data_IF_295216359354
#
_entry.id   IF_295216359354
#
_cell.length_a   1.000
_cell.length_b   1.000
_cell.length_c   1.000
_cell.angle_alpha   90.00
_cell.angle_beta   90.00
_cell.angle_gamma   90.00
#
_symmetry.space_group_name_H-M   'P 1'
#
loop_
_entity.id
_entity.type
_entity.pdbx_description
1 polymer ?
#
# COMPACT_ATOMS: atom_id res chain seq x y z
N UNK A 1 -5.39 -27.27 4.99
CA UNK A 1 -5.96 -25.56 5.48
C UNK A 1 -5.91 -25.26 4.04
N UNK A 2 -6.67 -24.47 3.46
CA UNK A 2 -7.19 -24.12 2.42
C UNK A 2 -6.37 -23.14 2.15
N UNK A 3 -5.65 -22.74 0.97
CA UNK A 3 -5.04 -21.18 0.93
C UNK A 3 -6.04 -20.51 0.54
N UNK A 4 -6.01 -19.25 1.85
CA UNK A 4 -6.72 -17.89 1.33
C UNK A 4 -6.57 -17.49 0.06
N UNK A 5 -7.42 -16.70 -0.32
CA UNK A 5 -7.67 -15.86 -2.11
C UNK A 5 -7.06 -14.60 -1.25
N UNK A 6 -6.10 -14.32 -2.42
CA UNK A 6 -5.04 -12.68 -2.22
C UNK A 6 -6.47 -11.26 -2.65
N UNK A 7 -7.69 -12.41 -2.93
CA UNK A 7 -8.77 -10.99 -3.42
C UNK A 7 -8.64 -9.82 -2.33
N UNK A 8 -8.68 -8.55 -2.82
CA UNK A 8 -8.89 -7.44 -1.72
C UNK A 8 -10.57 -7.29 -1.92
N UNK A 9 -11.32 -7.43 -2.60
CA UNK A 9 -12.34 -6.70 -3.01
C UNK A 9 -12.94 -5.76 -3.75
N UNK A 10 -11.63 -5.09 -4.37
CA UNK A 10 -11.84 -3.64 -5.02
C UNK A 10 -11.53 -4.51 -6.32
N UNK A 11 -12.52 -5.09 -7.08
CA UNK A 11 -12.37 -5.18 -8.69
C UNK A 11 -12.12 -4.54 -9.57
N UNK A 12 -11.07 -4.39 -10.15
CA UNK A 12 -10.90 -3.75 -11.65
C UNK A 12 -9.57 -4.53 -12.28
N UNK A 13 -9.90 -4.55 -13.71
CA UNK A 13 -9.24 -4.65 -14.58
C UNK A 13 -8.19 -4.07 -15.07
N UNK A 14 -7.25 -4.14 -15.39
CA UNK A 14 -6.23 -3.49 -16.18
C UNK A 14 -5.86 -4.28 -17.82
N UNK A 15 -6.58 -3.34 -18.58
CA UNK A 15 -6.99 -4.07 -19.99
C UNK A 15 -5.76 -4.01 -20.65
N UNK A 16 -4.87 -3.20 -20.30
CA UNK A 16 -3.36 -3.94 -21.15
C UNK A 16 -2.45 -4.88 -20.82
N UNK A 17 -2.47 -5.03 -19.11
CA UNK A 17 -1.58 -6.27 -18.70
C UNK A 17 -2.55 -7.51 -18.63
N UNK A 18 -3.94 -7.62 -18.77
CA UNK A 18 -4.69 -8.82 -18.32
C UNK A 18 -4.59 -8.96 -16.57
N UNK A 19 -4.19 -8.19 -15.90
CA UNK A 19 -4.30 -8.32 -14.04
C UNK A 19 -5.39 -7.55 -13.56
N UNK A 20 -5.05 -7.97 -12.51
CA UNK A 20 -6.50 -7.01 -11.08
C UNK A 20 -5.57 -5.77 -10.80
N UNK A 21 -5.90 -4.70 -10.93
CA UNK A 21 -5.75 -3.89 -10.37
C UNK A 21 -5.55 -3.58 -8.64
N UNK A 22 -6.18 -4.47 -7.88
CA UNK A 22 -6.34 -4.67 -6.36
C UNK A 22 -5.13 -5.66 -6.17
N UNK A 23 -5.72 -7.00 -6.52
CA UNK A 23 -4.91 -8.06 -6.20
C UNK A 23 -3.70 -8.82 -7.10
N UNK A 24 -3.80 -8.12 -8.09
CA UNK A 24 -2.56 -8.28 -8.83
C UNK A 24 -2.49 -9.62 -9.77
N UNK A 25 -3.40 -10.67 -9.26
CA UNK A 25 -3.54 -11.96 -10.09
C UNK A 25 -4.15 -11.60 -11.37
N UNK A 26 -3.55 -12.30 -12.48
CA UNK A 26 -4.06 -12.43 -13.96
C UNK A 26 -5.77 -12.71 -14.15
N UNK A 27 -5.94 -12.70 -15.22
CA UNK A 27 -7.43 -12.97 -15.52
C UNK A 27 -7.47 -14.73 -15.34
N UNK A 28 -6.53 -15.23 -15.83
CA UNK A 28 -6.67 -16.69 -15.69
C UNK A 28 -6.70 -17.36 -14.45
N UNK A 29 -5.56 -16.53 -13.51
CA UNK A 29 -5.82 -17.18 -12.14
C UNK A 29 -7.00 -17.32 -11.62
N UNK A 30 -7.32 -15.46 -11.74
CA UNK A 30 -8.82 -15.49 -10.88
C UNK A 30 -9.66 -16.33 -11.21
N UNK A 31 -9.95 -16.74 -13.06
CA UNK A 31 -11.03 -18.00 -13.53
C UNK A 31 -10.59 -19.29 -13.03
N UNK A 32 -9.22 -19.19 -12.67
CA UNK A 32 -9.16 -20.75 -12.17
C UNK A 32 -8.79 -21.14 -10.74
N UNK A 33 -9.42 -19.64 -9.95
CA UNK A 33 -8.73 -20.22 -8.26
C UNK A 33 -9.57 -21.34 -7.65
N UNK A 34 -11.11 -21.29 -7.86
CA UNK A 34 -11.54 -22.26 -6.77
C UNK A 34 -11.53 -24.11 -7.64
N UNK A 35 -10.62 -23.82 -8.72
CA UNK A 35 -10.03 -25.32 -9.00
C UNK A 35 -8.95 -25.76 -9.24
N UNK A 36 -7.71 -24.75 -8.83
CA UNK A 36 -6.59 -25.26 -8.53
C UNK A 36 -6.28 -25.54 -7.03
N UNK A 37 -5.19 -26.44 -7.05
CA UNK A 37 -4.37 -27.24 -5.71
C UNK A 37 -4.14 -25.82 -4.63
N UNK A 38 -3.03 -26.45 -3.61
CA UNK A 38 -2.57 -25.83 -2.79
C UNK A 38 -1.47 -25.79 -3.58
N UNK A 39 -0.89 -25.76 -3.93
CA UNK A 39 0.70 -26.07 -4.41
C UNK A 39 0.10 -24.81 -5.71
N UNK A 40 -0.48 -24.85 -6.41
CA UNK A 40 -0.74 -23.52 -7.68
C UNK A 40 -1.27 -22.40 -6.83
N UNK A 41 -1.88 -22.51 -5.43
CA UNK A 41 -2.48 -21.66 -4.84
C UNK A 41 -1.06 -21.03 -4.24
N UNK A 42 -0.26 -21.93 -3.95
CA UNK A 42 0.71 -21.33 -3.06
C UNK A 42 2.50 -20.42 -4.63
N UNK A 43 2.05 -20.83 -5.24
CA UNK A 43 2.83 -20.03 -6.56
C UNK A 43 2.03 -19.14 -7.04
N UNK A 44 1.07 -18.72 -6.60
CA UNK A 44 0.06 -17.66 -7.31
C UNK A 44 0.89 -16.69 -6.17
N UNK A 45 0.40 -17.14 -4.80
CA UNK A 45 1.01 -16.44 -3.84
C UNK A 45 2.43 -15.76 -3.97
N UNK A 46 3.28 -16.82 -3.93
CA UNK A 46 4.91 -16.52 -4.05
C UNK A 46 5.46 -15.70 -5.21
N UNK A 47 4.24 -15.61 -6.43
CA UNK A 47 4.41 -14.36 -7.57
C UNK A 47 4.40 -13.26 -7.40
N UNK A 48 2.49 -13.08 -6.58
CA UNK A 48 2.34 -12.08 -5.73
C UNK A 48 3.15 -11.21 -4.58
N UNK A 49 3.68 -11.79 -3.62
CA UNK A 49 4.63 -11.29 -3.02
C UNK A 49 6.10 -10.86 -3.54
N UNK A 50 6.26 -11.39 -4.90
CA UNK A 50 7.87 -10.90 -5.00
C UNK A 50 7.78 -9.48 -6.11
N UNK A 51 6.33 -8.84 -6.17
CA UNK A 51 6.12 -8.24 -7.23
C UNK A 51 6.28 -6.52 -6.39
N UNK A 52 6.87 -6.10 -7.14
CA UNK A 52 7.24 -4.34 -6.81
C UNK A 52 5.78 -3.55 -6.35
N UNK A 53 6.01 -2.66 -4.81
CA UNK A 53 4.60 -2.12 -5.07
C UNK A 53 4.48 -1.41 -5.81
N UNK A 54 3.88 -1.03 -6.60
CA UNK A 54 2.91 0.19 -7.40
C UNK A 54 2.85 1.58 -6.98
N UNK A 55 3.95 1.89 -7.01
CA UNK A 55 4.65 3.06 -6.85
C UNK A 55 3.10 4.30 -7.87
N UNK A 56 2.49 4.74 -6.87
CA UNK A 56 1.66 5.80 -7.69
C UNK A 56 2.15 7.56 -7.47
N UNK A 57 2.06 8.20 -8.47
CA UNK A 57 2.63 9.17 -8.33
C UNK A 57 1.04 10.75 -7.90
N UNK A 58 1.32 11.21 -6.98
CA UNK A 58 0.32 11.84 -6.05
C UNK A 58 0.74 13.64 -5.64
N UNK A 59 -0.05 14.41 -5.67
CA UNK A 59 -0.01 15.67 -5.57
C UNK A 59 -0.08 15.64 -3.60
N UNK A 60 0.62 16.52 -3.39
CA UNK A 60 0.71 16.83 -1.48
C UNK A 60 -0.54 17.62 -2.15
N UNK A 61 -1.93 17.62 -0.93
CA UNK A 61 -2.82 19.08 -0.09
C UNK A 61 -2.10 20.35 0.38
N UNK A 62 -1.46 19.81 1.17
CA UNK A 62 -0.66 20.55 2.10
C UNK A 62 -0.08 21.94 0.99
N UNK A 63 1.20 21.24 0.41
CA UNK A 63 1.88 22.14 -0.21
C UNK A 63 1.73 22.15 -2.03
N UNK A 64 1.52 21.01 -3.01
CA UNK A 64 1.09 20.94 -4.31
C UNK A 64 2.66 20.09 -4.57
N UNK A 65 3.45 19.88 -3.84
CA UNK A 65 4.33 18.67 -4.67
C UNK A 65 3.97 17.94 -5.15
N UNK A 66 4.37 17.12 -6.16
CA UNK A 66 4.61 16.08 -6.92
C UNK A 66 5.15 14.97 -5.88
N UNK A 67 4.76 13.52 -5.76
CA UNK A 67 5.65 12.84 -5.18
C UNK A 67 5.20 11.18 -5.04
N UNK A 68 5.51 10.20 -4.99
CA UNK A 68 5.27 8.80 -5.30
C UNK A 68 4.75 8.01 -3.80
N UNK A 69 3.03 7.61 -3.95
CA UNK A 69 2.94 6.63 -2.60
C UNK A 69 3.46 5.25 -3.23
N UNK A 70 3.95 4.77 -2.09
CA UNK A 70 4.38 3.33 -2.26
C UNK A 70 5.51 2.81 -2.43
N UNK A 71 6.62 3.64 -2.37
CA UNK A 71 8.02 3.24 -2.43
C UNK A 71 9.02 4.33 -1.49
N UNK A 72 10.32 4.39 -1.82
CA UNK A 72 11.34 4.68 -0.73
C UNK A 72 11.62 4.87 0.27
N UNK A 73 10.80 3.58 1.38
CA UNK A 73 11.12 3.57 2.24
C UNK A 73 12.29 2.55 2.68
N UNK A 74 12.49 2.29 4.01
CA UNK A 74 13.86 1.26 4.18
C UNK A 74 13.64 -0.45 3.52
N UNK A 75 14.69 -1.16 3.53
CA UNK A 75 14.07 -2.29 3.02
C UNK A 75 13.65 -3.02 1.67
N UNK A 76 13.15 -1.71 0.90
CA UNK A 76 12.14 -1.55 -0.26
C UNK A 76 10.42 -1.24 -0.36
N UNK A 77 10.21 -1.03 1.17
CA UNK A 77 8.81 -0.60 1.67
C UNK A 77 8.46 0.99 1.21
N UNK A 78 7.43 1.07 1.59
CA UNK A 78 6.93 2.65 1.68
C UNK A 78 7.39 3.57 2.32
N UNK A 79 7.72 4.71 1.97
CA UNK A 79 8.33 5.46 2.75
C UNK A 79 7.88 6.26 4.19
N UNK A 80 6.18 5.84 3.89
CA UNK A 80 5.33 5.97 5.12
C UNK A 80 5.08 4.91 5.96
N UNK A 81 5.89 3.83 5.99
CA UNK A 81 5.96 2.60 6.99
C UNK A 81 6.74 3.05 7.46
N UNK A 82 7.61 3.53 7.72
CA UNK A 82 9.24 4.36 8.95
C UNK A 82 8.69 5.33 9.31
N UNK A 83 7.49 5.79 9.32
CA UNK A 83 6.97 6.75 10.28
C UNK A 83 6.30 6.84 11.38
N UNK A 84 6.28 7.27 12.49
CA UNK A 84 5.38 6.54 13.64
C UNK A 84 4.01 6.31 13.40
N UNK A 85 3.71 5.27 13.60
CA UNK A 85 1.98 5.23 13.85
C UNK A 85 1.13 6.19 14.67
N UNK A 86 0.70 7.25 14.11
CA UNK A 86 -0.11 7.68 15.69
C UNK A 86 -1.76 7.68 14.87
N UNK A 87 -2.42 7.22 16.00
CA UNK A 87 -4.03 7.56 15.90
C UNK A 87 -4.86 8.19 16.80
N UNK A 88 -5.44 8.72 16.56
CA UNK A 88 -6.94 8.60 15.61
C UNK A 88 -6.04 9.59 14.54
N UNK A 89 -6.85 8.84 13.39
CA UNK A 89 -7.20 10.01 11.85
C UNK A 89 -8.04 11.24 12.46
N UNK A 90 -7.23 12.15 12.21
CA UNK A 90 -7.95 13.25 12.32
C UNK A 90 -8.79 13.62 11.50
N UNK A 91 -10.61 13.36 12.46
CA UNK A 91 -11.91 13.88 11.67
C UNK A 91 -11.82 14.84 10.27
N UNK A 92 -12.13 13.98 9.61
CA UNK A 92 -12.36 14.97 8.34
C UNK A 92 -11.23 15.23 7.17
N UNK A 93 -10.17 14.50 7.29
CA UNK A 93 -9.13 15.51 5.86
C UNK A 93 -8.66 13.43 5.57
N UNK A 94 -8.76 13.15 4.87
CA UNK A 94 -8.04 11.87 3.70
C UNK A 94 -7.73 12.29 2.41
N UNK A 95 -6.59 13.72 2.47
CA UNK A 95 -6.14 14.21 1.49
C UNK A 95 -4.80 13.35 1.55
N UNK A 96 -3.87 12.83 0.61
CA UNK A 96 -2.46 12.62 -0.21
C UNK A 96 -1.44 13.58 0.68
N UNK A 97 -0.68 13.34 1.83
CA UNK A 97 0.64 14.04 1.84
C UNK A 97 1.94 13.36 1.89
N UNK A 98 2.52 14.65 1.08
CA UNK A 98 3.99 14.40 0.77
C UNK A 98 4.60 13.64 1.69
N UNK A 99 5.87 13.22 1.64
CA UNK A 99 7.04 12.97 2.70
C UNK A 99 7.15 13.73 4.19
N UNK A 100 7.44 15.35 3.13
CA UNK A 100 7.81 16.17 4.24
C UNK A 100 7.25 16.90 4.98
N UNK A 101 5.86 16.94 4.29
CA UNK A 101 4.40 17.50 5.06
C UNK A 101 3.91 16.03 5.94
N UNK A 102 4.32 14.74 5.56
CA UNK A 102 3.55 13.69 6.59
C UNK A 102 4.35 14.14 7.52
N UNK A 103 5.49 13.75 7.67
CA UNK A 103 6.76 13.74 8.56
C UNK A 103 6.22 15.28 9.73
N UNK A 104 6.05 16.37 9.28
CA UNK A 104 5.84 17.80 9.78
C UNK A 104 4.59 18.00 10.67
N UNK A 105 3.60 16.93 9.84
CA UNK A 105 2.13 16.85 10.57
C UNK A 105 2.33 15.85 11.84
N UNK A 106 3.17 14.70 11.60
CA UNK A 106 2.71 13.56 12.90
C UNK A 106 3.97 14.75 14.14
N UNK A 107 4.68 15.00 13.48
CA UNK A 107 5.92 15.37 14.54
C UNK A 107 5.12 16.57 15.26
N UNK A 108 4.22 17.41 14.87
CA UNK A 108 2.81 18.30 15.69
C UNK A 108 2.29 17.18 16.55
N UNK A 109 1.65 16.31 16.02
CA UNK A 109 0.39 15.27 16.66
C UNK A 109 1.75 14.80 18.06
N UNK A 110 2.67 13.85 17.52
CA UNK A 110 3.85 13.84 18.76
C UNK A 110 3.79 14.83 19.76
N UNK A 111 4.23 16.03 19.23
CA UNK A 111 4.94 17.31 20.33
C UNK A 111 3.50 17.54 20.90
N UNK A 112 2.47 17.72 20.60
CA UNK A 112 0.97 17.78 21.32
C UNK A 112 0.88 17.05 22.21
N UNK A 113 1.05 15.48 22.24
CA UNK A 113 0.61 14.58 22.56
C UNK A 113 2.16 14.34 24.06
N UNK A 114 3.52 15.29 24.03
CA UNK A 114 4.81 14.65 24.77
C UNK A 114 5.24 13.70 24.35
N UNK A 115 5.04 13.05 23.27
CA UNK A 115 5.72 11.86 22.31
C UNK A 115 6.70 12.11 22.06
N UNK A 116 7.94 11.15 21.84
CA UNK A 116 9.16 11.45 21.25
C UNK A 116 8.73 11.01 19.68
N UNK A 117 9.26 11.77 18.62
CA UNK A 117 9.41 11.23 17.46
C UNK A 117 10.46 10.56 16.38
N UNK A 118 11.16 9.83 17.11
CA UNK A 118 12.24 8.83 16.35
C UNK A 118 11.30 7.96 14.89
N UNK A 119 11.74 8.61 13.89
CA UNK A 119 11.24 7.79 12.64
C UNK A 119 12.26 6.14 13.06
N UNK A 120 11.36 5.38 12.99
CA UNK A 120 12.14 3.88 12.85
C UNK A 120 12.90 3.67 11.92
#
# INVERSE_FOLDING_TARGET
MSVVSPCVGACALDAATQTCTGCQRTVDEIAAWSAMDDEEKRAVWARLLSLKPRVREKRCDACGAAFGCGSGGKDGSCWCNDLPNVLPPTPGVADCLCPDCLRARLAAEHAARGLPFDAR
#
